data_IF_854091960973
#
_entry.id   IF_854091960973
#
_cell.length_a   1.000
_cell.length_b   1.000
_cell.length_c   1.000
_cell.angle_alpha   90.00
_cell.angle_beta   90.00
_cell.angle_gamma   90.00
#
_symmetry.space_group_name_H-M   'P 1'
#
loop_
_entity.id
_entity.type
_entity.pdbx_description
1 polymer ?
#
# COMPACT_ATOMS: atom_id res chain seq x y z
N UNK A 1 13.41 -9.70 0.83
CA UNK A 1 13.93 -10.56 2.02
C UNK A 1 15.07 -11.25 1.41
N UNK A 2 15.80 -11.43 2.24
CA UNK A 2 17.12 -12.77 1.75
C UNK A 2 16.69 -14.12 1.33
N UNK A 3 17.05 -14.69 0.96
CA UNK A 3 16.35 -16.24 0.49
C UNK A 3 17.53 -17.01 1.23
N UNK A 4 16.22 -18.03 2.05
CA UNK A 4 16.93 -19.07 2.93
C UNK A 4 17.39 -20.45 2.02
N UNK A 5 18.23 -20.68 2.83
CA UNK A 5 19.34 -21.76 1.71
C UNK A 5 18.50 -23.25 2.27
N UNK A 6 18.47 -23.70 0.73
CA UNK A 6 17.28 -25.33 0.25
C UNK A 6 17.86 -25.32 -1.11
N UNK A 7 17.30 -26.38 -1.46
CA UNK A 7 16.52 -26.19 -3.19
C UNK A 7 16.13 -25.70 -3.96
N UNK A 8 15.90 -25.08 -5.00
CA UNK A 8 15.22 -24.16 -5.74
C UNK A 8 15.49 -24.59 -7.23
N UNK A 9 14.67 -24.24 -7.83
CA UNK A 9 14.44 -24.46 -9.28
C UNK A 9 14.03 -22.58 -9.76
N UNK A 10 15.07 -22.68 -11.00
CA UNK A 10 15.33 -21.76 -11.60
C UNK A 10 14.14 -21.97 -12.90
N UNK A 11 13.23 -21.20 -13.50
CA UNK A 11 12.48 -21.30 -14.80
C UNK A 11 12.98 -19.97 -15.92
N UNK A 12 13.42 -20.51 -16.86
CA UNK A 12 13.22 -19.31 -17.55
C UNK A 12 12.14 -20.11 -18.89
N UNK A 13 11.17 -18.64 -18.91
CA UNK A 13 10.41 -18.59 -19.97
C UNK A 13 11.12 -17.70 -20.98
N UNK A 14 11.04 -17.90 -22.30
CA UNK A 14 11.39 -16.99 -23.55
C UNK A 14 10.06 -17.67 -24.82
N UNK A 15 9.16 -17.28 -24.91
CA UNK A 15 8.15 -17.34 -26.09
C UNK A 15 7.22 -18.34 -25.31
N UNK A 16 7.13 -19.56 -26.44
CA UNK A 16 6.40 -20.67 -25.92
C UNK A 16 6.92 -21.85 -25.26
N UNK A 17 8.92 -21.70 -24.99
CA UNK A 17 9.45 -22.51 -24.32
C UNK A 17 10.05 -22.33 -22.82
N UNK A 18 10.19 -23.42 -22.34
CA UNK A 18 10.46 -23.07 -21.09
C UNK A 18 11.18 -24.19 -20.50
N UNK A 19 12.24 -23.49 -20.23
CA UNK A 19 13.25 -24.43 -19.55
C UNK A 19 13.72 -24.67 -18.02
N UNK A 20 14.18 -25.17 -17.08
CA UNK A 20 14.28 -25.38 -15.75
C UNK A 20 15.30 -25.63 -14.95
N UNK A 21 16.03 -25.10 -13.92
CA UNK A 21 17.25 -26.40 -13.65
C UNK A 21 17.29 -26.30 -12.00
N UNK A 22 17.73 -26.92 -11.61
CA UNK A 22 17.86 -27.05 -10.14
C UNK A 22 18.76 -26.63 -9.77
N UNK A 23 18.83 -26.19 -8.63
CA UNK A 23 19.88 -25.50 -7.56
C UNK A 23 20.15 -25.18 -6.33
N UNK A 24 20.82 -25.66 -5.28
CA UNK A 24 20.99 -25.52 -3.99
C UNK A 24 21.86 -24.14 -3.92
N UNK A 25 21.17 -23.20 -2.54
CA UNK A 25 21.81 -21.97 -1.99
C UNK A 25 22.20 -22.76 -0.93
N UNK A 26 23.37 -22.79 -0.37
CA UNK A 26 24.14 -22.76 0.94
C UNK A 26 24.10 -21.79 1.91
N UNK A 27 23.78 -22.39 3.10
CA UNK A 27 24.55 -20.64 3.94
C UNK A 27 25.48 -21.09 4.09
N UNK A 28 25.93 -19.55 4.62
CA UNK A 28 27.24 -19.11 4.61
C UNK A 28 28.44 -19.86 5.91
N UNK A 29 28.99 -20.77 5.51
CA UNK A 29 29.49 -20.87 6.37
C UNK A 29 30.13 -20.17 7.42
N UNK A 30 30.67 -19.08 7.20
CA UNK A 30 31.24 -17.69 8.33
C UNK A 30 30.01 -17.13 8.62
N UNK A 31 29.32 -17.04 8.71
CA UNK A 31 27.46 -16.74 9.11
C UNK A 31 27.53 -17.29 10.28
N UNK A 32 27.40 -16.85 11.71
CA UNK A 32 27.24 -17.19 12.66
C UNK A 32 25.89 -17.94 13.20
N UNK A 33 24.70 -16.81 12.23
CA UNK A 33 23.17 -16.94 12.30
C UNK A 33 22.87 -18.57 11.81
N UNK A 34 21.80 -19.11 12.90
CA UNK A 34 21.20 -20.82 12.55
C UNK A 34 20.38 -20.63 11.16
N UNK A 35 20.16 -21.35 10.81
CA UNK A 35 19.18 -21.88 9.56
C UNK A 35 17.57 -21.43 10.17
N UNK A 36 17.44 -21.66 11.47
CA UNK A 36 16.17 -21.08 11.95
C UNK A 36 15.91 -19.76 12.08
N UNK A 37 17.31 -19.01 12.60
CA UNK A 37 17.62 -17.68 12.83
C UNK A 37 17.06 -16.80 11.24
N UNK A 38 17.82 -17.28 10.19
CA UNK A 38 17.47 -16.70 8.52
C UNK A 38 16.11 -16.82 8.03
N UNK A 39 15.60 -17.89 8.52
CA UNK A 39 14.25 -18.03 8.42
C UNK A 39 13.12 -17.61 9.02
N UNK A 40 13.33 -17.47 10.58
CA UNK A 40 12.79 -16.42 10.79
C UNK A 40 13.25 -14.77 10.58
N UNK A 41 13.97 -14.53 9.76
CA UNK A 41 14.25 -13.18 9.75
C UNK A 41 13.42 -13.42 8.02
N UNK A 42 13.72 -14.22 7.00
CA UNK A 42 12.62 -14.15 6.46
C UNK A 42 10.96 -14.06 6.17
N UNK A 43 10.47 -14.72 7.12
CA UNK A 43 9.00 -14.53 7.26
C UNK A 43 8.62 -13.52 7.67
N UNK A 44 9.63 -12.63 8.90
CA UNK A 44 9.63 -11.30 9.66
C UNK A 44 9.39 -10.10 8.33
N UNK A 45 10.48 -10.38 6.98
CA UNK A 45 10.60 -8.92 6.16
C UNK A 45 9.58 -9.49 5.43
N UNK A 46 9.28 -11.00 5.02
CA UNK A 46 7.76 -10.76 4.47
C UNK A 46 6.80 -10.49 4.49
N UNK A 47 6.53 -10.66 5.96
CA UNK A 47 5.25 -9.85 6.62
C UNK A 47 5.42 -8.19 6.48
N UNK A 48 6.22 -7.82 6.79
CA UNK A 48 6.51 -6.53 6.65
C UNK A 48 6.12 -6.00 5.07
N UNK A 49 7.13 -6.78 4.19
CA UNK A 49 6.68 -6.26 2.71
C UNK A 49 4.88 -6.43 2.09
N UNK A 50 4.55 -7.62 2.79
CA UNK A 50 3.11 -7.58 2.40
C UNK A 50 1.97 -6.86 2.60
N UNK A 51 2.57 -6.58 3.50
CA UNK A 51 1.41 -5.27 4.75
C UNK A 51 2.09 -4.08 4.41
N UNK A 52 2.93 -3.41 3.43
CA UNK A 52 3.28 -2.51 2.91
C UNK A 52 2.96 -2.24 1.12
N UNK A 53 2.90 -3.09 0.74
CA UNK A 53 2.45 -3.12 -0.75
C UNK A 53 0.91 -3.34 -0.43
N UNK A 54 0.12 -3.80 0.61
CA UNK A 54 -0.95 -4.04 0.50
C UNK A 54 -1.62 -2.61 0.74
N UNK A 55 -1.01 -1.23 1.46
CA UNK A 55 -0.97 -0.58 1.87
C UNK A 55 -0.73 0.78 0.49
N UNK A 56 0.23 0.47 -0.29
CA UNK A 56 0.86 1.25 -1.21
C UNK A 56 -0.63 0.35 -2.58
N UNK A 57 -0.71 -0.67 -2.83
CA UNK A 57 -2.35 -0.42 -3.74
C UNK A 57 -3.43 0.21 -3.29
N UNK A 58 -3.40 0.56 -1.84
CA UNK A 58 -4.86 1.31 -1.30
C UNK A 58 -4.15 2.66 -1.71
N UNK A 59 -3.01 2.83 -1.57
CA UNK A 59 -2.78 4.47 -1.74
C UNK A 59 -2.99 4.94 -3.35
N UNK A 60 -2.50 3.61 -4.18
CA UNK A 60 -2.99 4.16 -5.78
C UNK A 60 -4.85 4.12 -5.93
N UNK A 61 -4.93 3.71 -4.99
CA UNK A 61 -6.61 3.30 -5.52
C UNK A 61 -7.58 4.60 -5.11
N UNK A 62 -7.01 5.34 -3.52
CA UNK A 62 -7.60 6.48 -2.99
C UNK A 62 -6.86 7.41 -4.15
N UNK A 63 -5.92 7.57 -4.82
CA UNK A 63 -5.33 8.41 -5.78
C UNK A 63 -5.99 8.41 -7.17
N UNK A 64 -6.51 7.60 -7.48
CA UNK A 64 -7.74 7.17 -8.67
C UNK A 64 -8.70 8.15 -8.36
N UNK A 65 -9.61 7.43 -7.17
CA UNK A 65 -10.55 8.17 -6.54
C UNK A 65 -10.67 9.95 -6.51
N UNK A 66 -9.40 10.21 -5.56
CA UNK A 66 -9.78 11.97 -5.11
C UNK A 66 -9.42 12.29 -6.63
N UNK A 67 -9.15 11.86 -8.41
CA UNK A 67 -8.89 12.09 -9.42
C UNK A 67 -10.34 12.03 -9.92
N UNK A 68 -10.83 11.45 -9.74
CA UNK A 68 -12.30 10.87 -10.10
C UNK A 68 -13.19 11.97 -9.66
N UNK A 69 -13.23 12.08 -8.37
CA UNK A 69 -14.34 12.64 -7.42
C UNK A 69 -14.00 14.16 -7.75
N UNK A 70 -12.54 14.56 -7.81
CA UNK A 70 -12.08 16.17 -8.30
C UNK A 70 -12.74 16.47 -9.57
N UNK A 71 -12.46 15.55 -10.25
CA UNK A 71 -13.42 16.16 -11.93
C UNK A 71 -14.94 15.69 -11.67
N UNK A 72 -15.46 15.31 -11.42
CA UNK A 72 -16.95 15.47 -10.87
C UNK A 72 -17.18 16.24 -10.45
N UNK A 73 -16.32 17.02 -9.47
CA UNK A 73 -17.04 18.23 -8.75
C UNK A 73 -16.77 19.48 -9.59
N UNK A 74 -15.48 19.01 -10.63
CA UNK A 74 -15.49 20.69 -11.82
C UNK A 74 -16.32 20.63 -13.03
N UNK A 75 -17.02 19.38 -12.74
CA UNK A 75 -17.78 18.88 -14.53
C UNK A 75 -19.06 19.25 -14.36
N UNK A 76 -19.67 19.06 -12.76
CA UNK A 76 -20.90 19.60 -12.46
C UNK A 76 -21.24 20.81 -11.26
N UNK A 77 -19.88 21.40 -11.46
CA UNK A 77 -20.14 22.62 -10.13
C UNK A 77 -21.39 23.90 -10.42
N UNK A 78 -21.89 23.60 -11.27
CA UNK A 78 -22.83 24.52 -11.77
C UNK A 78 -24.39 23.41 -11.61
N UNK A 79 -24.12 22.52 -11.25
CA UNK A 79 -25.19 21.64 -11.87
C UNK A 79 -26.18 21.55 -10.08
N UNK A 80 -27.30 22.64 -10.16
CA UNK A 80 -28.38 21.97 -8.82
C UNK A 80 -28.56 20.78 -8.71
N UNK A 81 -28.62 20.41 -9.19
CA UNK A 81 -29.09 19.09 -9.17
C UNK A 81 -28.04 17.85 -8.85
N UNK A 82 -26.88 18.31 -9.08
CA UNK A 82 -26.03 17.59 -8.96
C UNK A 82 -25.38 17.68 -6.81
N UNK A 83 -25.83 19.66 -6.32
CA UNK A 83 -24.96 19.69 -5.68
C UNK A 83 -25.21 18.76 -3.56
N UNK A 84 -25.94 18.21 -3.89
CA UNK A 84 -26.06 16.78 -2.74
C UNK A 84 -24.95 16.03 -3.21
N UNK A 85 -24.40 15.30 -4.19
CA UNK A 85 -23.90 14.25 -4.28
C UNK A 85 -22.44 15.28 -4.57
N UNK A 86 -21.92 16.49 -4.77
CA UNK A 86 -20.98 17.24 -4.64
C UNK A 86 -20.43 17.18 -3.12
N UNK A 87 -21.33 17.43 -2.39
CA UNK A 87 -21.41 17.75 -0.75
C UNK A 87 -20.67 15.81 -0.50
N UNK A 88 -21.60 15.14 -0.81
CA UNK A 88 -21.31 13.54 -0.21
C UNK A 88 -19.56 13.42 -0.97
N UNK A 89 -19.12 14.12 -2.24
CA UNK A 89 -17.98 13.56 -2.91
C UNK A 89 -16.68 14.25 -2.08
N UNK A 90 -17.06 15.53 -1.22
CA UNK A 90 -16.36 15.93 -0.62
C UNK A 90 -16.25 15.58 0.97
N UNK A 91 -16.70 14.77 1.64
CA UNK A 91 -16.79 14.05 2.73
C UNK A 91 -16.04 12.65 2.63
N UNK A 92 -16.55 12.31 1.22
CA UNK A 92 -15.76 11.04 0.58
C UNK A 92 -14.01 11.39 0.59
N UNK A 93 -13.89 12.42 -0.11
CA UNK A 93 -12.44 12.88 -0.54
C UNK A 93 -11.89 13.28 0.73
N UNK A 94 -12.84 14.31 2.03
CA UNK A 94 -11.77 14.39 3.14
C UNK A 94 -11.46 12.79 3.76
N UNK A 95 -12.39 12.13 4.10
CA UNK A 95 -11.90 10.54 4.71
C UNK A 95 -10.63 10.21 3.45
N UNK A 96 -10.76 9.76 2.60
CA UNK A 96 -9.58 9.31 1.62
C UNK A 96 -8.50 10.01 1.79
N UNK A 97 -8.35 11.50 2.00
CA UNK A 97 -7.21 12.41 2.80
C UNK A 97 -6.61 11.84 4.04
N UNK A 98 -7.47 12.06 4.56
CA UNK A 98 -7.02 11.42 6.55
C UNK A 98 -6.16 9.77 6.22
N UNK A 99 -6.65 8.93 5.09
CA UNK A 99 -6.22 7.65 5.37
C UNK A 99 -5.18 7.63 4.62
N UNK A 100 -4.39 8.34 3.53
CA UNK A 100 -3.32 8.56 2.94
C UNK A 100 -2.32 9.10 3.92
N UNK A 101 -2.67 10.57 4.52
CA UNK A 101 -2.00 10.96 4.63
C UNK A 101 -1.47 10.34 6.41
N UNK A 102 -2.36 9.00 7.51
CA UNK A 102 -1.61 8.41 7.79
C UNK A 102 -0.83 7.37 7.24
N UNK A 103 -1.19 6.79 6.28
CA UNK A 103 -0.52 5.98 5.61
C UNK A 103 0.99 6.52 4.68
N UNK A 104 1.11 7.46 4.28
CA UNK A 104 1.92 8.04 3.74
C UNK A 104 2.50 9.30 3.61
N UNK A 105 3.31 9.51 3.41
CA UNK A 105 3.94 11.63 3.57
C UNK A 105 3.56 11.83 1.95
N UNK A 106 2.49 12.56 1.92
CA UNK A 106 2.13 13.75 0.64
C UNK A 106 2.98 14.78 0.33
N UNK A 107 3.48 15.25 1.28
CA UNK A 107 4.06 16.33 1.40
C UNK A 107 5.50 16.72 0.91
N UNK A 108 6.40 15.59 0.68
CA UNK A 108 7.62 15.14 0.19
C UNK A 108 7.41 15.68 -1.43
N UNK A 109 8.61 16.52 -1.81
CA UNK A 109 8.55 16.92 -2.98
C UNK A 109 10.02 16.91 -3.72
N UNK A 110 11.04 16.34 -2.64
CA UNK A 110 12.22 16.22 -3.26
C UNK A 110 13.02 14.92 -1.50
N UNK A 111 13.89 14.45 -2.10
CA UNK A 111 14.78 13.65 -1.13
C UNK A 111 15.21 14.04 0.26
N UNK A 112 15.00 15.41 0.74
CA UNK A 112 15.44 16.12 1.65
C UNK A 112 14.42 16.58 2.33
N UNK A 113 13.34 16.45 2.29
CA UNK A 113 11.69 16.81 2.47
C UNK A 113 11.80 16.19 3.98
N UNK A 114 12.06 14.69 4.32
CA UNK A 114 12.12 13.51 5.42
C UNK A 114 12.51 14.72 6.44
N UNK A 115 13.36 15.50 6.25
CA UNK A 115 14.22 15.97 7.41
C UNK A 115 13.21 17.15 8.38
N UNK A 116 11.82 17.68 7.15
CA UNK A 116 11.22 18.83 7.75
C UNK A 116 9.53 18.40 7.52
N UNK A 117 9.53 17.15 7.10
CA UNK A 117 8.14 16.10 7.23
C UNK A 117 8.32 14.89 7.73
N UNK A 118 7.73 14.27 9.04
CA UNK A 118 8.12 13.49 9.83
C UNK A 118 7.63 12.56 8.58
N UNK A 119 8.23 10.85 8.96
CA UNK A 119 7.82 9.33 8.07
C UNK A 119 6.73 9.14 8.88
N UNK A 120 5.79 8.49 7.75
CA UNK A 120 4.61 7.72 7.90
C UNK A 120 4.65 6.25 8.39
N UNK A 121 3.36 5.58 8.30
CA UNK A 121 3.53 4.09 8.96
C UNK A 121 3.67 3.02 8.38
N UNK A 122 3.63 3.46 6.79
CA UNK A 122 4.13 2.78 5.39
C UNK A 122 6.24 2.35 5.58
N UNK A 123 6.34 4.43 5.75
CA UNK A 123 8.05 4.00 5.88
C UNK A 123 8.73 3.57 6.88
N UNK A 124 7.89 3.85 8.49
CA UNK A 124 8.58 3.78 9.63
C UNK A 124 8.27 1.60 9.63
N UNK A 125 7.24 1.10 9.07
CA UNK A 125 7.11 -0.36 9.05
C UNK A 125 8.02 -0.85 8.02
N UNK A 126 8.67 -0.03 6.44
CA UNK A 126 9.37 -0.71 5.37
C UNK A 126 10.83 -0.07 5.93
N UNK A 127 11.20 0.30 7.07
CA UNK A 127 12.72 0.97 7.93
C UNK A 127 12.63 -0.17 8.30
N UNK A 128 11.68 -1.17 9.30
CA UNK A 128 12.63 -2.47 10.25
C UNK A 128 13.44 -3.37 9.21
N UNK A 129 12.94 -3.38 8.15
CA UNK A 129 13.90 -3.99 6.74
C UNK A 129 15.13 -4.07 6.88
N UNK A 130 15.30 -2.64 6.94
CA UNK A 130 16.82 -2.21 7.12
C UNK A 130 17.87 -2.97 8.04
N UNK A 131 17.31 -2.99 9.41
CA UNK A 131 17.42 -3.94 10.11
C UNK A 131 18.48 -5.26 10.09
N UNK A 132 18.11 -5.77 9.03
CA UNK A 132 18.47 -7.24 8.48
C UNK A 132 19.13 -7.24 7.27
N UNK A 133 19.38 -6.24 6.72
CA UNK A 133 20.11 -6.21 5.59
C UNK A 133 21.63 -6.92 5.68
N UNK A 134 22.37 -6.20 6.96
CA UNK A 134 23.56 -6.89 7.28
C UNK A 134 24.19 -7.83 8.09
N UNK A 135 23.01 -8.99 8.26
CA UNK A 135 23.16 -10.29 9.07
C UNK A 135 22.17 -11.48 8.91
N UNK A 136 22.68 -12.43 9.74
CA UNK A 136 21.86 -13.82 9.14
C UNK A 136 21.31 -13.99 10.44
N UNK A 137 21.19 -13.11 11.23
CA UNK A 137 20.39 -13.28 12.95
C UNK A 137 18.96 -12.81 13.07
N UNK A 138 17.88 -13.52 13.36
CA UNK A 138 16.61 -13.86 13.76
C UNK A 138 16.18 -12.25 14.28
N UNK A 139 15.06 -11.99 13.87
CA UNK A 139 14.24 -10.81 14.73
C UNK A 139 14.50 -10.93 15.99
N UNK A 140 14.66 -10.06 16.84
CA UNK A 140 14.60 -9.54 18.71
C UNK A 140 13.16 -9.52 18.78
N UNK A 141 12.55 -9.98 20.00
CA UNK A 141 11.53 -10.07 20.91
C UNK A 141 11.02 -8.14 20.72
N UNK A 142 11.84 -7.11 20.63
CA UNK A 142 11.53 -5.80 20.41
C UNK A 142 11.28 -5.42 19.20
N UNK A 143 12.15 -6.20 18.20
CA UNK A 143 11.88 -6.38 16.30
C UNK A 143 10.05 -6.77 15.94
N UNK A 144 10.17 -7.59 17.26
CA UNK A 144 8.26 -8.51 16.69
C UNK A 144 7.52 -7.70 17.02
N UNK A 145 7.74 -7.01 18.81
CA UNK A 145 7.14 -5.58 19.05
C UNK A 145 6.61 -4.79 18.05
N UNK A 146 7.61 -4.24 17.66
CA UNK A 146 7.29 -3.04 16.89
C UNK A 146 6.74 -3.04 15.74
N UNK A 147 7.28 -4.21 15.11
CA UNK A 147 6.71 -4.86 13.92
C UNK A 147 4.71 -4.61 14.02
N UNK A 148 4.51 -5.55 15.10
CA UNK A 148 3.52 -5.91 15.09
C UNK A 148 2.69 -4.54 15.60
N UNK A 149 3.09 -4.27 16.97
CA UNK A 149 2.16 -2.96 16.48
C UNK A 149 2.10 -1.73 15.29
N UNK A 150 3.02 -1.61 14.27
CA UNK A 150 3.08 -1.00 13.49
C UNK A 150 2.09 -1.23 11.78
N UNK A 151 1.83 -2.91 12.15
CA UNK A 151 1.22 -3.72 10.96
C UNK A 151 -0.26 -3.02 11.99
N UNK A 152 -0.66 -3.03 13.00
CA UNK A 152 -1.96 -3.23 13.32
C UNK A 152 -2.33 -1.57 13.25
N UNK A 153 -1.07 -0.48 13.40
CA UNK A 153 -1.99 0.91 13.08
C UNK A 153 -2.00 1.22 11.19
N UNK A 154 -1.43 0.52 10.57
CA UNK A 154 -1.46 0.13 9.27
C UNK A 154 -2.89 -0.42 8.89
N UNK A 155 -2.81 -1.46 9.29
CA UNK A 155 -4.47 -2.27 9.17
C UNK A 155 -5.40 -1.72 9.49
N UNK A 156 -5.58 -0.73 10.40
CA UNK A 156 -7.00 0.13 10.98
C UNK A 156 -6.71 0.87 10.16
N UNK A 157 -5.93 1.88 9.26
CA UNK A 157 -6.18 2.36 8.20
C UNK A 157 -6.53 1.68 6.38
N UNK A 158 -6.37 0.61 6.59
CA UNK A 158 -7.31 -0.20 5.88
C UNK A 158 -8.29 -0.94 5.67
N UNK A 159 -8.89 -0.68 6.98
CA UNK A 159 -10.23 -0.96 7.50
C UNK A 159 -10.68 -0.02 7.04
N UNK A 160 -10.47 1.15 7.57
CA UNK A 160 -11.07 2.40 7.12
C UNK A 160 -11.40 2.44 5.60
N UNK A 161 -10.38 1.91 4.75
CA UNK A 161 -10.38 2.13 3.43
C UNK A 161 -11.10 1.23 2.70
N UNK A 162 -11.13 -0.10 3.37
CA UNK A 162 -11.84 -1.12 3.07
C UNK A 162 -13.67 -0.83 3.32
N UNK A 163 -13.99 0.07 4.08
CA UNK A 163 -15.29 0.25 4.22
C UNK A 163 -16.03 1.53 3.26
N UNK A 164 -15.06 2.61 2.86
CA UNK A 164 -15.31 3.49 1.88
C UNK A 164 -15.60 2.88 0.75
N UNK A 165 -14.84 1.54 0.31
CA UNK A 165 -14.73 0.89 -0.73
C UNK A 165 -16.31 0.64 -1.23
N UNK A 166 -16.41 -0.23 -0.08
CA UNK A 166 -17.74 -0.69 0.11
C UNK A 166 -18.89 -0.70 0.80
N UNK A 167 -18.53 0.49 0.95
CA UNK A 167 -19.66 1.03 1.17
C UNK A 167 -19.87 2.54 0.32
N UNK A 168 -19.47 3.65 1.18
CA UNK A 168 -19.87 4.71 0.80
C UNK A 168 -19.41 5.11 -1.41
N UNK A 169 -18.33 4.71 -1.85
CA UNK A 169 -18.48 4.24 -3.27
C UNK A 169 -19.43 3.81 -4.07
N UNK A 170 -19.65 2.70 -3.30
CA UNK A 170 -21.15 1.84 -4.25
C UNK A 170 -22.28 3.11 -4.13
N UNK A 171 -22.48 3.85 -2.98
CA UNK A 171 -23.31 4.22 -2.73
C UNK A 171 -23.61 5.74 -3.40
N UNK A 172 -22.40 6.62 -3.31
CA UNK A 172 -22.43 7.61 -4.50
C UNK A 172 -22.38 7.14 -5.87
N UNK A 173 -21.94 6.02 -6.61
CA UNK A 173 -22.51 5.54 -7.88
C UNK A 173 -23.34 5.30 -8.43
N UNK A 174 -24.58 4.89 -6.95
CA UNK A 174 -25.92 4.71 -7.07
C UNK A 174 -26.39 5.94 -7.24
N UNK A 175 -26.46 6.64 -6.11
CA UNK A 175 -26.88 7.91 -6.12
C UNK A 175 -26.69 8.77 -7.56
N UNK A 176 -25.50 8.71 -8.28
CA UNK A 176 -25.05 9.26 -9.22
C UNK A 176 -25.57 8.98 -10.79
N UNK A 177 -25.99 7.54 -10.67
CA UNK A 177 -26.96 6.82 -11.79
C UNK A 177 -28.11 7.25 -11.57
N UNK A 178 -28.73 7.51 -10.33
CA UNK A 178 -30.30 8.18 -10.00
C UNK A 178 -30.71 9.66 -10.78
N UNK A 179 -29.66 10.77 -11.11
CA UNK A 179 -29.69 12.00 -10.85
C UNK A 179 -30.30 12.07 -12.52
N UNK A 180 -29.70 11.20 -13.65
CA UNK A 180 -29.74 11.46 -14.77
C UNK A 180 -29.16 12.37 -15.38
N UNK A 181 -28.01 12.62 -15.13
CA UNK A 181 -26.51 13.88 -15.51
C UNK A 181 -26.22 13.45 -16.99
N UNK A 182 -26.23 14.73 -17.52
CA UNK A 182 -25.85 14.52 -19.09
C UNK A 182 -24.42 14.49 -18.68
N UNK A 183 -23.77 12.91 -19.26
CA UNK A 183 -22.48 12.55 -19.48
C UNK A 183 -21.92 14.11 -20.68
N UNK A 184 -22.17 14.46 -21.69
CA UNK A 184 -21.78 15.40 -22.27
C UNK A 184 -22.76 16.62 -22.37
N UNK A 185 -21.92 18.06 -21.54
CA UNK A 185 -22.81 18.82 -22.19
C UNK A 185 -22.84 19.40 -23.43
N UNK A 186 -23.67 19.83 -24.48
CA UNK A 186 -22.99 19.91 -25.80
C UNK A 186 -23.36 22.33 -25.62
N UNK A 187 -22.68 22.73 -25.50
CA UNK A 187 -23.04 24.24 -25.47
C UNK A 187 -24.01 24.66 -26.76
N UNK A 188 -25.32 24.75 -27.18
CA UNK A 188 -25.68 24.99 -28.04
C UNK A 188 -25.76 26.89 -28.11
#
# INVERSE_FOLDING_TARGET
AKTVPGDYIVKLSVNDTELTQDFTIHKDPTSEGSIEDIKAQFEFVNEINSVVDEAHNAIENIRKIKKDLTKFQSDYADDESAKNLINESKLILESIDLIENELYQTKNQSNQDPLNYGVRLTNNLGNLNSAFRGGDFGPTAQDIMVKNELIKKVNIQLEKYNSIISEDIPGFNSNFKNLELDYLNVFM
#
